data_IF_747637908416
#
_entry.id   IF_747637908416
#
_cell.length_a   1.000
_cell.length_b   1.000
_cell.length_c   1.000
_cell.angle_alpha   90.00
_cell.angle_beta   90.00
_cell.angle_gamma   90.00
#
_symmetry.space_group_name_H-M   'P 1'
#
loop_
_entity.id
_entity.type
_entity.pdbx_description
1 polymer ?
#
# COMPACT_ATOMS: atom_id res chain seq x y z
N UNK A 1 6.42 11.34 -2.90
CA UNK A 1 7.04 10.24 -3.55
C UNK A 1 7.95 8.95 -3.06
N UNK A 2 7.65 7.92 -3.19
CA UNK A 2 8.09 6.32 -2.74
C UNK A 2 8.30 5.38 -3.61
N UNK A 3 9.51 4.49 -3.88
CA UNK A 3 10.31 4.93 -2.73
C UNK A 3 11.00 5.99 -2.95
N UNK A 4 11.53 6.56 -1.34
CA UNK A 4 12.45 7.66 -1.39
C UNK A 4 13.63 7.70 -2.38
N UNK A 5 14.40 8.31 -2.87
CA UNK A 5 15.29 8.71 -3.86
C UNK A 5 16.79 8.91 -2.64
N UNK A 6 16.57 9.19 -1.57
CA UNK A 6 17.38 9.32 -0.59
C UNK A 6 17.57 8.61 0.37
N UNK A 7 18.30 7.58 1.36
CA UNK A 7 18.21 6.93 2.18
C UNK A 7 17.94 7.73 3.38
N UNK A 8 17.35 7.40 3.93
CA UNK A 8 17.09 7.81 5.39
C UNK A 8 16.43 9.21 5.36
N UNK A 9 15.72 9.85 4.81
CA UNK A 9 14.27 10.39 4.50
C UNK A 9 13.10 10.26 4.34
N UNK A 10 12.15 9.60 5.51
CA UNK A 10 10.76 9.81 5.07
C UNK A 10 9.98 10.85 4.25
N UNK A 11 9.26 10.43 3.90
CA UNK A 11 8.42 11.65 2.84
C UNK A 11 9.04 12.70 2.08
N UNK A 12 9.31 11.95 0.84
CA UNK A 12 10.31 12.87 -0.51
C UNK A 12 9.24 14.08 -0.67
N UNK A 13 8.81 15.01 -0.09
CA UNK A 13 7.93 16.07 -1.09
C UNK A 13 8.37 17.16 -2.35
N UNK A 14 7.74 16.91 -3.41
CA UNK A 14 7.71 17.64 -4.92
C UNK A 14 6.75 17.75 -5.70
N UNK A 15 7.10 18.56 -6.62
CA UNK A 15 6.26 18.55 -7.77
C UNK A 15 5.74 17.43 -8.68
N UNK A 16 5.12 17.06 -9.18
CA UNK A 16 5.11 16.49 -10.12
C UNK A 16 4.52 17.11 -11.39
N UNK A 17 5.18 16.93 -12.60
CA UNK A 17 4.87 18.10 -13.71
C UNK A 17 4.90 16.59 -15.26
N UNK A 18 3.90 17.21 -16.07
CA UNK A 18 3.68 16.83 -17.22
C UNK A 18 4.50 17.50 -18.09
N UNK A 19 5.11 16.27 -19.41
CA UNK A 19 5.97 16.89 -20.11
C UNK A 19 5.29 16.34 -21.51
N UNK A 20 6.01 16.34 -22.78
CA UNK A 20 5.78 15.84 -24.01
C UNK A 20 5.92 14.03 -23.96
N UNK A 21 7.04 14.40 -23.07
CA UNK A 21 7.97 12.97 -23.24
C UNK A 21 7.63 12.03 -21.92
N UNK A 22 6.85 12.40 -20.50
CA UNK A 22 7.30 11.71 -19.53
C UNK A 22 6.79 12.69 -18.60
N UNK A 23 6.86 12.36 -17.44
CA UNK A 23 6.84 13.07 -16.22
C UNK A 23 8.08 13.41 -15.38
N UNK A 24 8.43 14.77 -15.02
CA UNK A 24 9.43 14.98 -14.08
C UNK A 24 8.92 15.79 -12.51
N UNK A 25 9.69 14.62 -11.60
CA UNK A 25 9.38 14.79 -10.26
C UNK A 25 10.48 15.84 -10.03
N UNK A 26 9.75 17.23 -9.15
CA UNK A 26 10.91 18.20 -8.96
C UNK A 26 10.72 18.39 -7.75
N UNK A 27 12.19 18.45 -6.63
CA UNK A 27 12.23 18.87 -5.36
C UNK A 27 13.44 19.32 -4.70
N UNK A 28 13.66 20.17 -4.19
CA UNK A 28 14.27 20.79 -3.21
C UNK A 28 15.35 20.26 -3.07
N UNK A 29 14.63 19.20 -2.61
CA UNK A 29 16.08 18.06 -1.80
C UNK A 29 16.87 16.49 -2.59
N UNK A 30 16.67 16.82 -3.80
CA UNK A 30 17.30 15.98 -4.44
C UNK A 30 16.87 16.55 -5.98
N UNK A 31 17.72 15.94 -7.29
CA UNK A 31 17.87 16.01 -8.53
C UNK A 31 16.44 15.69 -8.91
N UNK A 32 16.32 16.59 -10.11
CA UNK A 32 14.28 16.27 -10.53
C UNK A 32 14.70 14.80 -11.48
N UNK A 33 13.89 13.55 -11.17
CA UNK A 33 13.38 12.73 -11.56
C UNK A 33 12.60 12.72 -12.89
N UNK A 34 13.44 11.98 -13.82
CA UNK A 34 12.51 12.14 -14.99
C UNK A 34 11.86 10.47 -15.59
N UNK A 35 10.41 10.40 -15.63
CA UNK A 35 10.13 9.21 -15.79
C UNK A 35 9.15 9.27 -17.48
N UNK A 36 9.73 8.57 -18.54
CA UNK A 36 9.81 8.48 -19.89
C UNK A 36 8.31 7.95 -19.80
N UNK A 37 7.86 8.16 -20.69
CA UNK A 37 6.29 7.66 -20.98
C UNK A 37 6.85 6.21 -21.67
N UNK A 38 7.49 6.11 -22.35
CA UNK A 38 8.13 4.87 -23.38
C UNK A 38 7.98 3.93 -22.21
N UNK A 39 8.97 4.21 -21.13
CA UNK A 39 9.40 3.12 -20.07
C UNK A 39 7.86 2.75 -19.23
N UNK A 40 6.66 3.79 -19.09
CA UNK A 40 5.88 3.75 -17.80
C UNK A 40 4.87 2.03 -19.20
N UNK A 41 4.46 1.40 -18.11
CA UNK A 41 4.18 0.27 -18.04
C UNK A 41 2.57 0.33 -18.00
N UNK A 42 2.36 0.88 -16.76
CA UNK A 42 0.62 0.90 -16.11
C UNK A 42 1.03 2.19 -15.52
N UNK A 43 -0.25 3.69 -15.57
CA UNK A 43 -0.22 4.85 -14.80
C UNK A 43 -1.50 4.23 -13.82
N UNK A 44 -1.65 3.75 -12.34
CA UNK A 44 -2.64 3.66 -11.66
C UNK A 44 -2.98 4.82 -10.85
N UNK A 45 -4.23 5.05 -10.74
CA UNK A 45 -5.04 6.01 -9.82
C UNK A 45 -6.06 5.88 -8.96
N UNK A 46 -5.64 5.50 -7.63
CA UNK A 46 -5.93 5.20 -6.27
C UNK A 46 -6.65 6.59 -5.52
N UNK A 47 -8.18 6.87 -5.65
CA UNK A 47 -8.90 8.08 -4.94
C UNK A 47 -8.48 7.57 -3.65
N UNK A 48 -8.79 8.22 -2.55
CA UNK A 48 -9.09 8.07 -1.65
C UNK A 48 -10.13 8.08 -1.23
N UNK A 49 -11.08 6.81 -0.63
CA UNK A 49 -12.39 6.94 -0.07
C UNK A 49 -12.53 6.47 1.12
N UNK A 50 -11.57 5.64 1.91
CA UNK A 50 -11.56 5.34 3.45
C UNK A 50 -10.01 5.03 3.17
N UNK A 51 -8.97 5.01 2.54
CA UNK A 51 -7.21 5.23 2.69
C UNK A 51 -6.92 6.49 3.41
N UNK A 52 -6.09 6.66 3.68
CA UNK A 52 -5.45 7.88 4.18
C UNK A 52 -4.69 8.40 3.46
N UNK A 53 -4.29 8.39 1.94
CA UNK A 53 -3.95 8.99 0.75
C UNK A 53 -4.35 8.49 -0.17
N UNK A 54 -4.15 9.74 -1.04
CA UNK A 54 -4.60 9.67 -2.55
C UNK A 54 -3.40 9.29 -3.28
N UNK A 55 -2.98 8.17 -4.20
CA UNK A 55 -1.96 7.64 -5.04
C UNK A 55 -2.29 7.52 -6.47
N UNK A 56 -1.35 8.49 -6.96
CA UNK A 56 -0.61 8.29 -8.15
C UNK A 56 0.84 7.21 -8.51
N UNK A 57 0.21 6.02 -8.64
CA UNK A 57 1.44 4.88 -8.89
C UNK A 57 1.63 4.70 -10.23
N UNK A 58 2.99 4.33 -10.70
CA UNK A 58 3.20 4.46 -11.99
C UNK A 58 4.51 2.94 -12.20
N UNK A 59 4.00 1.78 -13.31
CA UNK A 59 4.67 0.98 -13.05
C UNK A 59 5.43 0.76 -13.99
N UNK A 60 6.94 0.48 -14.08
CA UNK A 60 7.62 0.31 -15.14
C UNK A 60 8.05 -0.63 -16.31
N UNK A 61 8.75 -0.51 -17.05
CA UNK A 61 8.75 -1.72 -17.74
C UNK A 61 10.56 -2.21 -17.67
N UNK A 62 11.46 -1.35 -17.73
CA UNK A 62 12.35 -1.30 -17.04
C UNK A 62 12.75 -0.79 -15.94
N UNK A 63 13.57 -1.43 -14.53
CA UNK A 63 14.08 -0.79 -13.37
C UNK A 63 14.70 0.25 -13.72
N UNK A 64 14.36 1.81 -13.13
CA UNK A 64 15.22 2.92 -12.85
C UNK A 64 16.09 3.09 -11.78
N UNK A 65 17.13 3.59 -11.92
CA UNK A 65 18.33 3.72 -11.16
C UNK A 65 17.14 5.14 -10.16
N UNK A 66 17.10 4.82 -8.86
CA UNK A 66 16.50 5.83 -7.46
C UNK A 66 17.35 5.78 -7.00
N UNK A 67 18.54 7.05 -6.76
CA UNK A 67 19.72 7.22 -5.35
C UNK A 67 20.41 5.91 -5.92
N UNK A 68 20.49 4.84 -5.22
CA UNK A 68 21.04 3.68 -4.85
C UNK A 68 20.46 2.92 -5.26
N UNK A 69 19.31 2.40 -5.18
CA UNK A 69 18.33 1.42 -5.48
C UNK A 69 17.82 1.43 -6.72
N UNK A 70 17.74 0.16 -7.26
CA UNK A 70 16.65 0.05 -8.75
C UNK A 70 15.31 -0.36 -7.97
N UNK A 71 14.43 0.80 -8.80
CA UNK A 71 13.04 0.39 -8.65
C UNK A 71 12.54 0.39 -9.98
N UNK A 72 11.22 -0.30 -10.07
CA UNK A 72 10.13 -0.32 -11.04
C UNK A 72 9.26 0.07 -10.94
N UNK A 73 8.60 0.12 -9.48
CA UNK A 73 7.63 0.73 -8.64
C UNK A 73 7.35 2.30 -8.17
N UNK A 74 6.73 3.12 -8.77
CA UNK A 74 6.61 4.69 -8.13
C UNK A 74 5.35 4.34 -7.79
N UNK A 75 5.27 5.20 -6.20
CA UNK A 75 3.95 6.03 -6.41
C UNK A 75 4.34 7.30 -6.24
N UNK A 76 3.34 8.12 -6.25
CA UNK A 76 3.13 9.55 -5.85
C UNK A 76 2.29 10.26 -4.99
N UNK A 77 1.92 9.86 -3.69
CA UNK A 77 0.78 10.30 -2.73
C UNK A 77 0.87 11.45 -1.93
N UNK A 78 -0.34 11.80 -2.05
CA UNK A 78 -0.73 13.78 -1.05
C UNK A 78 -1.75 12.33 -0.06
N UNK A 79 -1.08 12.91 1.42
CA UNK A 79 -1.74 12.25 2.31
C UNK A 79 -3.10 13.17 2.64
N UNK A 80 -4.27 12.48 2.47
CA UNK A 80 -5.19 13.52 2.83
C UNK A 80 -6.23 13.09 3.96
N UNK A 81 -5.78 12.34 5.09
CA UNK A 81 -5.98 12.76 6.73
C UNK A 81 -5.06 13.38 7.84
N UNK A 82 -5.76 14.07 8.14
CA UNK A 82 -4.57 14.76 9.33
C UNK A 82 -4.68 13.61 9.79
N UNK A 83 -2.79 13.05 10.94
CA UNK A 83 -3.07 12.43 11.81
C UNK A 83 -3.05 13.16 12.64
N UNK A 84 -4.09 12.67 13.39
CA UNK A 84 -4.90 13.69 14.80
C UNK A 84 -3.82 13.91 16.01
N UNK A 85 -2.77 14.52 15.79
CA UNK A 85 -1.69 15.24 16.44
C UNK A 85 -2.21 15.81 17.53
N UNK A 86 -2.83 15.35 18.47
CA UNK A 86 -2.99 15.63 20.20
C UNK A 86 -4.16 15.04 20.90
N UNK A 87 -3.34 14.20 21.30
CA UNK A 87 -4.50 13.48 22.73
C UNK A 87 -4.18 14.21 23.70
N UNK A 88 -4.65 15.50 23.35
CA UNK A 88 -4.88 16.67 24.32
C UNK A 88 -6.63 16.68 24.55
N UNK A 89 -7.14 15.93 25.72
CA UNK A 89 -8.11 15.56 26.56
C UNK A 89 -9.18 16.50 26.02
N UNK A 90 -9.23 17.29 25.62
CA UNK A 90 -10.91 18.35 25.01
C UNK A 90 -11.53 17.18 24.64
N UNK A 91 -12.54 17.04 25.65
CA UNK A 91 -13.75 16.53 24.78
C UNK A 91 -14.11 17.38 23.45
N UNK A 92 -13.89 16.99 22.19
CA UNK A 92 -14.68 17.52 21.38
C UNK A 92 -16.02 18.09 21.49
N UNK A 93 -17.11 19.07 21.26
CA UNK A 93 -18.55 18.60 21.07
C UNK A 93 -18.46 18.07 19.87
N UNK A 94 -19.82 17.43 19.70
CA UNK A 94 -20.63 16.52 18.61
C UNK A 94 -20.44 17.90 17.40
N UNK A 95 -20.46 19.20 17.78
CA UNK A 95 -20.46 19.94 16.75
C UNK A 95 -19.29 20.33 16.08
N UNK A 96 -17.99 20.35 16.50
CA UNK A 96 -16.52 20.42 16.41
C UNK A 96 -16.19 18.62 15.34
N UNK A 97 -16.85 17.72 16.02
CA UNK A 97 -16.49 16.68 15.65
C UNK A 97 -16.84 16.60 14.18
N UNK A 98 -18.28 17.36 14.09
CA UNK A 98 -18.83 17.29 12.71
C UNK A 98 -18.23 17.84 11.77
N UNK A 99 -17.95 19.25 12.16
CA UNK A 99 -16.72 20.11 11.95
C UNK A 99 -15.67 19.53 10.99
N UNK A 100 -14.61 19.05 11.96
CA UNK A 100 -13.78 18.03 11.62
C UNK A 100 -14.24 17.43 10.30
N UNK A 101 -14.93 16.77 10.47
CA UNK A 101 -15.60 15.18 9.28
C UNK A 101 -15.77 16.06 8.09
N UNK A 102 -16.22 17.52 8.36
CA UNK A 102 -16.71 18.25 7.05
C UNK A 102 -15.61 18.81 6.04
N UNK A 103 -14.39 19.10 6.62
CA UNK A 103 -13.25 19.82 6.08
C UNK A 103 -12.43 18.68 6.11
N UNK A 104 -12.15 17.18 6.86
CA UNK A 104 -11.60 16.32 6.17
C UNK A 104 -12.15 15.48 5.10
N UNK A 105 -13.53 15.61 4.61
CA UNK A 105 -14.17 15.14 3.05
C UNK A 105 -13.99 16.30 2.37
N UNK A 106 -13.91 17.69 2.63
CA UNK A 106 -13.84 18.45 1.89
C UNK A 106 -12.32 18.58 1.09
N UNK A 107 -11.68 17.85 2.16
CA UNK A 107 -10.12 17.98 1.80
C UNK A 107 -9.46 16.54 0.77
N UNK A 108 -10.70 15.70 0.74
CA UNK A 108 -10.14 14.13 0.40
C UNK A 108 -10.77 14.62 -0.89
N UNK A 109 -12.26 15.19 -0.97
CA UNK A 109 -12.56 15.39 -2.14
C UNK A 109 -11.77 16.48 -3.41
N UNK A 110 -11.40 17.42 -2.90
CA UNK A 110 -10.39 18.33 -3.48
C UNK A 110 -8.78 17.85 -3.76
N UNK A 111 -8.53 17.06 -3.27
CA UNK A 111 -7.27 15.85 -3.67
C UNK A 111 -7.79 14.97 -4.76
N UNK A 112 -8.97 14.41 -4.64
CA UNK A 112 -9.73 13.53 -5.01
C UNK A 112 -9.89 13.97 -6.66
N UNK A 113 -10.07 15.49 -6.93
CA UNK A 113 -10.36 15.89 -8.06
C UNK A 113 -9.20 16.63 -8.73
N UNK A 114 -8.25 16.91 -7.90
CA UNK A 114 -6.84 17.58 -8.46
C UNK A 114 -6.02 16.44 -9.11
N UNK A 115 -5.79 15.50 -9.04
CA UNK A 115 -5.40 13.91 -9.21
C UNK A 115 -6.13 13.44 -10.00
N UNK A 116 -7.39 13.46 -9.95
CA UNK A 116 -8.85 13.18 -11.19
C UNK A 116 -8.29 14.10 -12.80
N UNK A 117 -8.10 15.50 -11.99
CA UNK A 117 -7.98 15.98 -13.81
C UNK A 117 -6.52 16.04 -14.19
N UNK A 118 -5.60 15.62 -12.89
CA UNK A 118 -4.00 15.43 -13.53
C UNK A 118 -4.25 14.13 -14.42
N UNK A 119 -4.72 12.98 -13.85
CA UNK A 119 -4.65 11.39 -14.74
C UNK A 119 -5.56 11.91 -15.88
N UNK A 120 -6.54 12.71 -15.90
CA UNK A 120 -7.59 12.83 -17.49
C UNK A 120 -5.87 13.69 -18.17
N UNK A 121 -5.45 14.92 -17.58
CA UNK A 121 -4.44 15.45 -18.57
C UNK A 121 -3.65 14.53 -18.83
N UNK A 122 -2.96 13.74 -17.81
CA UNK A 122 -1.89 12.40 -18.24
C UNK A 122 -2.20 11.56 -19.60
N UNK A 123 -3.29 11.06 -19.15
CA UNK A 123 -4.09 10.56 -20.37
C UNK A 123 -3.66 11.38 -21.97
N UNK A 124 -4.43 12.56 -21.64
CA UNK A 124 -4.33 13.09 -23.38
C UNK A 124 -2.99 13.02 -23.47
N UNK A 125 -2.21 13.56 -22.55
CA UNK A 125 -0.55 13.58 -23.22
C UNK A 125 0.03 12.37 -23.50
N UNK A 126 -0.05 11.65 -22.91
CA UNK A 126 0.80 10.80 -22.70
C UNK A 126 0.34 9.47 -23.82
N UNK A 127 -0.68 9.28 -24.28
CA UNK A 127 -1.54 9.00 -25.02
C UNK A 127 -1.79 7.44 -23.81
N UNK A 128 -1.69 7.07 -22.87
CA UNK A 128 -1.81 5.79 -22.20
C UNK A 128 -3.18 6.19 -20.91
N UNK A 129 -3.64 5.08 -21.20
CA UNK A 129 -4.59 4.99 -20.08
C UNK A 129 -4.59 5.30 -18.92
N UNK A 130 -5.04 5.72 -18.11
CA UNK A 130 -4.91 5.52 -16.54
C UNK A 130 -5.97 5.14 -15.77
N UNK A 131 -5.78 3.90 -15.50
CA UNK A 131 -5.97 2.90 -14.51
C UNK A 131 -6.45 3.07 -13.11
N UNK A 132 -8.02 3.00 -12.96
CA UNK A 132 -9.07 3.10 -11.66
C UNK A 132 -9.18 1.95 -11.30
N UNK A 133 -9.77 2.10 -10.02
CA UNK A 133 -10.74 1.01 -9.12
C UNK A 133 -11.71 1.12 -9.82
N UNK A 134 -11.96 -0.53 -10.60
CA UNK A 134 -13.06 -0.55 -10.92
C UNK A 134 -14.24 -0.76 -9.79
N UNK A 135 -15.41 0.22 -9.97
CA UNK A 135 -16.42 0.08 -8.97
C UNK A 135 -17.14 -1.69 -8.67
N UNK A 136 -16.63 -2.47 -9.64
CA UNK A 136 -17.39 -3.34 -9.65
C UNK A 136 -16.45 -4.79 -8.79
N UNK A 137 -15.27 -4.18 -8.33
CA UNK A 137 -14.35 -5.29 -8.00
C UNK A 137 -13.09 -4.22 -7.08
N UNK A 138 -13.40 -4.67 -5.38
CA UNK A 138 -12.61 -4.48 -4.66
C UNK A 138 -12.83 -5.10 -3.49
N UNK A 139 -11.37 -6.03 -3.08
CA UNK A 139 -11.69 -7.25 -2.03
C UNK A 139 -11.09 -6.55 -1.32
N UNK A 140 -10.79 -6.85 0.07
CA UNK A 140 -10.12 -6.94 1.23
C UNK A 140 -9.00 -8.57 1.46
N UNK A 141 -7.72 -8.23 0.93
CA UNK A 141 -7.13 -9.93 1.39
C UNK A 141 -5.08 -9.76 1.88
N UNK A 142 -4.32 -10.36 2.05
CA UNK A 142 -3.40 -10.45 2.20
C UNK A 142 -2.27 -10.14 0.99
N UNK A 143 -1.34 -9.07 0.63
CA UNK A 143 -0.55 -9.37 -0.42
C UNK A 143 0.87 -9.18 0.04
N UNK A 144 1.20 -8.86 1.26
CA UNK A 144 2.61 -8.88 2.21
C UNK A 144 2.93 -9.54 3.70
N UNK A 145 2.26 -8.62 4.12
CA UNK A 145 1.86 -8.99 5.67
C UNK A 145 0.70 -8.15 6.39
N UNK A 146 0.01 -7.32 5.84
CA UNK A 146 -1.11 -6.91 6.33
C UNK A 146 -2.56 -7.12 5.14
N UNK A 147 -3.76 -7.19 5.87
CA UNK A 147 -5.09 -6.80 5.06
C UNK A 147 -4.84 -5.73 4.58
N UNK A 148 -4.99 -5.95 3.12
CA UNK A 148 -5.17 -4.62 3.36
C UNK A 148 -6.65 -4.25 1.54
N UNK A 149 -7.12 -3.10 1.15
CA UNK A 149 -7.85 -3.45 -0.31
C UNK A 149 -7.08 -3.77 -1.35
N UNK A 150 -7.55 -4.91 -1.96
CA UNK A 150 -7.10 -5.06 -3.59
C UNK A 150 -7.71 -4.51 -4.21
N UNK A 151 -7.49 -3.39 -5.26
CA UNK A 151 -8.07 -3.32 -6.31
C UNK A 151 -8.02 -3.48 -7.76
N UNK A 152 -8.97 -3.87 -8.80
CA UNK A 152 -8.55 -4.62 -9.92
C UNK A 152 -9.60 -3.93 -11.20
N UNK A 153 -8.60 -3.82 -12.28
CA UNK A 153 -9.22 -3.19 -13.41
C UNK A 153 -8.53 -4.64 -14.40
N UNK A 154 -9.40 -4.59 -15.82
CA UNK A 154 -9.06 -5.42 -17.00
C UNK A 154 -7.52 -5.91 -16.85
N UNK A 155 -6.40 -4.83 -16.72
CA UNK A 155 -5.36 -4.87 -17.03
C UNK A 155 -4.10 -5.07 -15.83
N UNK A 156 -4.79 -4.60 -14.84
CA UNK A 156 -3.72 -4.74 -13.97
C UNK A 156 -4.67 -4.92 -12.81
N UNK A 157 -3.45 -6.27 -11.64
CA UNK A 157 -4.47 -5.67 -10.05
C UNK A 157 -3.46 -5.09 -9.35
N UNK A 158 -3.73 -4.49 -8.29
CA UNK A 158 -2.88 -3.73 -6.93
C UNK A 158 -3.40 -3.81 -5.76
N UNK A 159 -2.31 -3.75 -5.21
CA UNK A 159 -2.72 -3.06 -3.25
C UNK A 159 -1.62 -2.06 -3.23
N UNK A 160 -1.84 -0.88 -3.00
CA UNK A 160 -1.14 0.26 -2.85
C UNK A 160 -1.19 0.92 -1.37
N UNK A 161 -2.23 0.18 -0.74
CA UNK A 161 -1.73 0.62 0.68
C UNK A 161 -0.54 0.12 1.66
N UNK A 162 -0.26 -0.73 1.75
CA UNK A 162 0.79 -1.39 2.05
C UNK A 162 2.18 -1.26 1.74
N UNK A 163 3.56 -1.55 2.16
CA UNK A 163 4.67 -1.21 1.83
C UNK A 163 5.42 -2.90 1.99
N UNK A 164 6.06 -3.53 0.92
CA UNK A 164 5.88 -2.84 -0.76
C UNK A 164 4.70 -2.94 -1.49
N UNK A 165 4.58 -1.96 -2.08
CA UNK A 165 3.34 -1.87 -3.40
C UNK A 165 3.46 -3.63 -3.79
N UNK A 166 2.00 -3.63 -4.14
CA UNK A 166 1.24 -4.76 -4.97
C UNK A 166 1.38 -4.33 -7.02
N UNK A 167 1.63 -4.69 -6.99
CA UNK A 167 1.46 -4.76 -8.90
C UNK A 167 1.51 -5.84 -9.48
N UNK A 168 0.47 -6.49 -10.24
CA UNK A 168 0.58 -7.64 -10.94
C UNK A 168 -0.09 -7.22 -12.41
N UNK A 169 0.29 -7.31 -13.70
CA UNK A 169 -0.41 -7.25 -14.99
C UNK A 169 -0.78 -8.50 -15.14
N UNK A 170 -2.10 -8.32 -16.19
CA UNK A 170 -3.04 -9.52 -16.24
C UNK A 170 -2.19 -10.61 -17.59
N UNK A 171 -1.75 -9.22 -18.01
CA UNK A 171 -0.86 -9.92 -19.56
C UNK A 171 0.42 -10.59 -19.69
N UNK A 172 0.82 -10.53 -17.91
CA UNK A 172 1.75 -11.64 -17.33
C UNK A 172 1.47 -13.05 -16.58
N UNK A 173 0.34 -12.80 -16.22
CA UNK A 173 -0.39 -14.07 -15.36
C UNK A 173 -1.07 -14.89 -16.65
N UNK A 174 -0.77 -16.16 -16.67
CA UNK A 174 -0.91 -17.44 -17.59
C UNK A 174 -1.91 -18.18 -16.98
N UNK A 175 -2.84 -18.11 -15.87
CA UNK A 175 -3.83 -19.22 -14.80
C UNK A 175 -3.48 -18.51 -13.43
N UNK A 176 -4.83 -18.70 -13.07
CA UNK A 176 -5.41 -18.52 -11.77
C UNK A 176 -5.56 -19.69 -10.95
N UNK A 177 -4.83 -19.84 -9.70
CA UNK A 177 -5.36 -20.67 -8.83
C UNK A 177 -6.28 -20.75 -7.55
N UNK A 178 -7.50 -20.73 -7.46
CA UNK A 178 -8.14 -20.38 -6.31
C UNK A 178 -7.98 -21.68 -5.14
N UNK A 179 -7.66 -21.43 -4.28
CA UNK A 179 -7.41 -22.38 -3.24
C UNK A 179 -7.96 -21.86 -1.69
N UNK A 180 -8.15 -23.25 -1.12
CA UNK A 180 -8.91 -23.29 -0.14
C UNK A 180 -10.12 -22.91 0.16
N UNK A 181 -11.04 -23.73 -0.76
CA UNK A 181 -12.28 -23.50 -1.00
C UNK A 181 -13.58 -24.66 -0.92
N UNK A 182 -13.80 -24.84 0.54
CA UNK A 182 -13.79 -25.74 1.35
C UNK A 182 -15.33 -25.34 1.73
N UNK A 183 -16.44 -26.47 1.87
CA UNK A 183 -17.68 -25.57 2.57
C UNK A 183 -17.58 -25.76 3.89
N UNK A 184 -17.77 -24.51 4.50
CA UNK A 184 -17.88 -23.81 5.88
C UNK A 184 -16.26 -23.37 5.90
N UNK A 185 -15.52 -22.92 4.92
CA UNK A 185 -13.82 -21.50 4.86
C UNK A 185 -14.94 -20.56 5.07
N UNK A 186 -14.64 -19.91 5.83
CA UNK A 186 -14.70 -18.38 5.81
C UNK A 186 -13.63 -17.25 4.89
N UNK A 187 -12.70 -18.14 4.35
CA UNK A 187 -11.56 -17.52 4.13
C UNK A 187 -10.72 -18.73 2.63
N UNK A 188 -10.74 -17.39 1.72
CA UNK A 188 -9.81 -18.28 0.54
C UNK A 188 -8.08 -17.90 -0.05
N UNK A 189 -7.66 -18.45 -0.17
CA UNK A 189 -6.42 -18.29 -0.79
C UNK A 189 -6.44 -18.33 -2.55
N UNK A 190 -5.55 -16.97 -3.30
CA UNK A 190 -5.59 -17.02 -4.33
C UNK A 190 -3.69 -16.99 -4.94
N UNK A 191 -3.52 -17.74 -5.75
CA UNK A 191 -1.97 -17.62 -6.64
C UNK A 191 -2.60 -17.61 -8.07
N UNK A 192 -1.43 -16.41 -8.14
CA UNK A 192 -1.57 -16.00 -9.80
C UNK A 192 -0.07 -16.87 -10.26
N UNK A 193 0.13 -17.72 -11.16
CA UNK A 193 0.84 -18.25 -11.80
C UNK A 193 1.52 -17.49 -13.10
N UNK A 194 2.53 -16.89 -13.13
CA UNK A 194 2.99 -15.52 -14.15
C UNK A 194 3.76 -17.17 -15.32
N UNK A 195 3.68 -16.37 -16.42
CA UNK A 195 4.57 -16.94 -17.60
C UNK A 195 5.69 -17.39 -17.53
N UNK A 196 6.54 -16.42 -16.69
CA UNK A 196 7.74 -16.99 -16.54
C UNK A 196 8.16 -18.03 -15.37
N UNK A 197 6.55 -19.02 -15.09
CA UNK A 197 6.89 -19.82 -13.87
C UNK A 197 8.31 -19.94 -13.03
N UNK A 198 8.43 -18.82 -12.29
CA UNK A 198 9.51 -18.93 -11.39
C UNK A 198 9.06 -18.96 -10.48
N UNK A 199 7.80 -18.40 -9.50
CA UNK A 199 7.21 -18.49 -8.26
C UNK A 199 5.68 -18.04 -8.50
N UNK A 200 5.24 -18.31 -7.66
CA UNK A 200 3.72 -18.53 -7.24
C UNK A 200 3.38 -17.28 -6.82
N UNK A 201 2.51 -16.26 -7.19
CA UNK A 201 2.30 -14.79 -6.55
C UNK A 201 0.61 -14.97 -5.58
N UNK A 202 0.98 -15.43 -4.55
CA UNK A 202 0.13 -15.46 -3.53
C UNK A 202 -0.58 -14.29 -2.90
N UNK A 203 -1.92 -14.30 -2.64
CA UNK A 203 -2.91 -13.55 -2.06
C UNK A 203 -3.57 -14.02 -1.03
N UNK A 204 -3.61 -14.05 0.24
CA UNK A 204 -4.18 -14.85 1.40
C UNK A 204 -4.90 -14.24 1.96
N UNK A 205 -5.95 -14.96 2.78
CA UNK A 205 -7.06 -14.92 3.72
C UNK A 205 -8.27 -13.69 2.87
N UNK A 206 -8.68 -14.12 1.64
CA UNK A 206 -9.73 -13.41 1.30
C UNK A 206 -10.79 -13.66 1.87
N UNK A 207 -12.05 -13.03 2.04
CA UNK A 207 -13.01 -13.47 2.66
C UNK A 207 -14.09 -14.12 1.45
N UNK A 208 -14.88 -15.39 1.65
CA UNK A 208 -15.11 -15.96 1.39
C UNK A 208 -16.71 -15.44 0.09
N UNK A 209 -17.21 -14.41 1.00
CA UNK A 209 -17.95 -13.11 0.73
C UNK A 209 -17.62 -12.69 -0.94
N UNK A 210 -16.24 -12.16 -1.34
CA UNK A 210 -16.15 -12.04 -2.64
C UNK A 210 -15.58 -12.89 -4.13
N UNK A 211 -15.46 -13.99 -3.49
CA UNK A 211 -15.64 -15.60 -3.99
C UNK A 211 -15.79 -15.60 -5.32
N UNK A 212 -17.56 -14.78 -5.40
CA UNK A 212 -18.37 -14.83 -6.84
C UNK A 212 -17.41 -14.09 -7.98
N UNK A 213 -16.99 -12.24 -6.98
CA UNK A 213 -16.74 -10.66 -7.52
C UNK A 213 -15.35 -11.21 -7.87
N UNK A 214 -14.61 -12.43 -7.41
CA UNK A 214 -12.98 -12.31 -8.11
C UNK A 214 -13.56 -13.48 -9.28
N UNK A 215 -14.32 -14.64 -9.35
CA UNK A 215 -14.34 -15.00 -10.33
C UNK A 215 -14.81 -14.16 -11.72
N UNK A 216 -15.84 -13.89 -11.60
CA UNK A 216 -16.54 -12.31 -12.77
C UNK A 216 -15.43 -11.48 -13.11
N UNK A 217 -14.46 -11.04 -11.73
CA UNK A 217 -13.31 -10.06 -12.23
C UNK A 217 -12.04 -10.88 -13.16
N UNK A 218 -12.07 -12.31 -13.13
CA UNK A 218 -11.14 -13.12 -13.59
C UNK A 218 -11.79 -13.11 -15.44
N UNK A 219 -12.86 -13.37 -15.24
CA UNK A 219 -13.76 -13.40 -16.58
C UNK A 219 -13.69 -12.37 -17.35
N UNK A 220 -13.82 -11.39 -16.38
CA UNK A 220 -14.01 -10.23 -17.15
C UNK A 220 -12.17 -9.50 -17.31
N UNK A 221 -11.26 -9.90 -16.86
CA UNK A 221 -9.60 -9.78 -16.95
C UNK A 221 -9.36 -10.91 -18.64
N UNK A 222 -9.98 -12.01 -18.75
CA UNK A 222 -9.54 -12.68 -19.69
C UNK A 222 -9.01 -13.94 -19.00
N UNK A 223 -8.81 -14.53 -18.22
CA UNK A 223 -8.24 -15.00 -17.06
C UNK A 223 -8.87 -16.44 -16.63
N UNK A 224 -8.13 -17.74 -17.04
CA UNK A 224 -8.49 -18.59 -16.43
C UNK A 224 -7.99 -18.91 -15.31
N UNK A 225 -8.62 -19.99 -14.71
CA UNK A 225 -8.60 -19.99 -13.15
C UNK A 225 -9.62 -21.47 -12.82
N UNK A 226 -8.84 -22.45 -11.99
CA UNK A 226 -9.36 -23.36 -11.02
C UNK A 226 -9.47 -23.10 -9.66
N UNK A 227 -10.65 -24.03 -9.42
CA UNK A 227 -11.34 -24.49 -7.89
C UNK A 227 -10.59 -25.36 -7.67
N UNK A 228 -9.77 -25.05 -6.24
CA UNK A 228 -9.35 -26.24 -5.38
C UNK A 228 -9.45 -26.21 -3.88
N UNK A 229 -9.80 -27.34 -2.93
CA UNK A 229 -10.00 -27.50 -1.58
C UNK A 229 -8.80 -27.51 -1.03
N UNK A 230 -7.35 -27.54 -1.62
CA UNK A 230 -6.66 -27.77 -0.90
C UNK A 230 -5.38 -26.97 -1.78
N UNK A 231 -3.94 -26.83 -0.74
CA UNK A 231 -3.25 -25.81 -0.93
C UNK A 231 -2.48 -26.56 -1.95
N UNK A 232 -1.54 -26.14 -2.83
CA UNK A 232 -1.11 -26.41 -4.26
C UNK A 232 -0.03 -26.08 -3.70
N UNK A 233 1.53 -26.85 -3.96
CA UNK A 233 2.95 -26.93 -3.65
C UNK A 233 3.62 -26.39 -5.09
N UNK A 234 3.30 -25.12 -5.25
CA UNK A 234 3.57 -24.18 -6.88
C UNK A 234 5.33 -24.81 -6.52
N UNK A 235 6.31 -24.93 -5.83
CA UNK A 235 7.38 -25.06 -6.27
C UNK A 235 8.01 -26.33 -7.17
N UNK A 236 7.05 -27.16 -6.67
CA UNK A 236 7.49 -28.71 -7.52
C UNK A 236 7.12 -28.92 -8.51
N UNK A 237 5.81 -28.16 -8.98
CA UNK A 237 5.05 -27.97 -10.29
C UNK A 237 5.91 -26.95 -11.38
N UNK A 238 6.11 -26.23 -10.88
CA UNK A 238 7.37 -25.53 -11.66
C UNK A 238 8.20 -25.92 -11.59
N UNK A 239 8.81 -27.03 -11.62
CA UNK A 239 10.50 -27.20 -11.52
C UNK A 239 10.03 -28.21 -13.20
N UNK A 240 9.07 -28.89 -13.05
CA UNK A 240 8.39 -29.96 -13.70
C UNK A 240 8.04 -29.08 -14.66
N UNK A 241 7.30 -28.22 -14.92
CA UNK A 241 6.37 -27.10 -16.04
C UNK A 241 8.05 -27.01 -16.80
N UNK A 242 8.91 -26.31 -16.04
CA UNK A 242 10.53 -25.81 -17.06
C UNK A 242 11.22 -26.78 -17.58
N UNK A 243 11.15 -28.35 -16.38
CA UNK A 243 12.18 -29.03 -17.40
C UNK A 243 11.12 -29.83 -18.59
N UNK A 244 9.81 -29.47 -18.89
CA UNK A 244 9.27 -30.11 -19.58
C UNK A 244 9.34 -29.63 -21.36
N UNK A 245 9.85 -29.67 -22.27
CA UNK A 245 9.79 -28.76 -23.52
C UNK A 245 8.08 -28.93 -24.16
N UNK A 246 7.57 -30.01 -23.84
CA UNK A 246 6.77 -30.06 -24.14
C UNK A 246 5.14 -29.68 -23.78
N UNK A 247 5.48 -29.01 -22.48
CA UNK A 247 4.22 -28.49 -21.89
C UNK A 247 3.72 -27.59 -22.35
N UNK A 248 2.13 -27.82 -22.43
CA UNK A 248 1.05 -27.00 -23.18
C UNK A 248 0.04 -26.24 -21.65
N UNK A 249 0.41 -25.43 -21.00
CA UNK A 249 -0.65 -24.78 -20.25
C UNK A 249 -2.28 -25.56 -20.17
N UNK A 250 -2.31 -25.05 -21.45
CA UNK A 250 -4.50 -25.58 -21.69
C UNK A 250 -3.99 -27.02 -22.97
N UNK A 251 -3.51 -27.85 -22.70
CA UNK A 251 -3.20 -29.49 -23.54
C UNK A 251 -4.02 -30.26 -22.69
N UNK A 252 -4.15 -31.36 -23.13
CA UNK A 252 -4.78 -32.45 -22.22
C UNK A 252 -3.03 -33.20 -21.40
N UNK A 253 -3.92 -32.55 -19.98
CA UNK A 253 -2.54 -32.80 -18.93
C UNK A 253 -2.21 -31.44 -18.33
N UNK A 254 -2.69 -30.20 -18.83
CA UNK A 254 -2.32 -28.80 -18.30
C UNK A 254 -3.15 -28.62 -17.11
N UNK A 255 -3.53 -27.16 -17.14
CA UNK A 255 -3.56 -26.54 -16.26
C UNK A 255 -5.15 -27.33 -15.14
N UNK A 256 -5.82 -27.94 -16.08
CA UNK A 256 -7.28 -28.20 -16.05
C UNK A 256 -6.85 -29.57 -15.16
N UNK A 257 -6.01 -30.52 -15.14
CA UNK A 257 -5.60 -31.59 -14.17
C UNK A 257 -5.62 -31.11 -12.90
N UNK A 258 -5.06 -29.98 -12.38
CA UNK A 258 -5.51 -29.85 -10.80
C UNK A 258 -6.33 -29.16 -10.49
N UNK A 259 -7.49 -28.91 -11.34
CA UNK A 259 -8.65 -28.52 -10.89
C UNK A 259 -9.87 -29.65 -10.53
N UNK A 260 -9.61 -30.91 -10.55
CA UNK A 260 -10.60 -32.37 -10.71
C UNK A 260 -9.87 -32.16 -9.45
N UNK A 261 -11.02 -32.17 -8.46
CA UNK A 261 -11.55 -33.15 -7.56
C UNK A 261 -11.34 -34.68 -7.68
N UNK A 262 -10.71 -36.09 -7.18
CA UNK A 262 -10.52 -37.08 -7.44
C UNK A 262 -12.44 -37.50 -6.77
N UNK A 263 -13.33 -37.33 -7.25
CA UNK A 263 -14.45 -37.59 -7.52
C UNK A 263 -14.95 -38.69 -8.20
N UNK A 264 -14.04 -39.08 -9.17
CA UNK A 264 -15.05 -40.32 -10.21
C UNK A 264 -13.48 -40.98 -10.30
N UNK A 265 -12.66 -41.93 -9.39
CA UNK A 265 -12.57 -43.08 -8.85
C UNK A 265 -13.67 -44.08 -8.48
N UNK A 266 -15.05 -44.48 -8.74
CA UNK A 266 -15.30 -45.47 -8.51
C UNK A 266 -15.99 -46.41 -9.54
N UNK A 267 -14.50 -47.18 -10.02
CA UNK A 267 -15.35 -48.51 -10.59
C UNK A 267 -13.99 -49.43 -10.24
N UNK A 268 -14.68 -50.47 -9.51
CA UNK A 268 -13.99 -52.09 -9.73
C UNK A 268 -12.89 -52.77 -9.61
N UNK A 269 -12.79 -53.30 -9.12
CA UNK A 269 -11.89 -54.24 -8.43
C UNK A 269 -11.42 -55.15 -9.38
N UNK A 270 -10.39 -55.37 -8.58
CA UNK A 270 -9.51 -57.31 -9.19
C UNK A 270 -8.01 -57.25 -8.90
N UNK A 271 -7.53 -57.69 -8.40
CA UNK A 271 -6.96 -58.99 -7.66
C UNK A 271 -6.27 -58.70 -6.29
N UNK A 272 -6.99 -59.29 -4.89
CA UNK A 272 -6.46 -60.47 -4.11
C UNK A 272 -4.77 -60.65 -4.20
N UNK A 273 -3.96 -60.37 -3.04
CA UNK A 273 -3.15 -60.58 -2.36
C UNK A 273 -3.07 -60.79 -0.87
N UNK A 274 -3.30 -61.86 -0.12
CA UNK A 274 -2.88 -61.88 1.18
C UNK A 274 -1.68 -61.45 1.76
N UNK A 275 -1.82 -61.04 3.00
CA UNK A 275 -0.20 -61.48 4.57
C UNK A 275 0.83 -60.72 3.96
N UNK A 276 0.77 -59.89 5.26
CA UNK A 276 1.61 -60.38 6.30
C UNK A 276 2.14 -58.85 7.51
N UNK A 277 1.38 -59.08 8.17
CA UNK A 277 1.94 -58.15 9.31
C UNK A 277 2.35 -58.86 10.51
N UNK A 278 3.42 -58.76 11.41
CA UNK A 278 3.66 -58.70 12.91
C UNK A 278 4.70 -57.35 13.24
N UNK A 279 3.70 -57.21 14.24
CA UNK A 279 3.98 -56.96 15.45
C UNK A 279 5.30 -56.56 15.32
N UNK A 280 5.68 -55.60 16.23
CA UNK A 280 6.63 -55.35 17.40
C UNK A 280 7.96 -55.44 18.30
N UNK A 281 8.65 -54.65 17.80
CA UNK A 281 9.72 -53.93 19.46
C UNK A 281 10.57 -53.56 19.22
N UNK A 282 10.89 -52.49 19.89
CA UNK A 282 12.51 -52.12 21.06
C UNK A 282 13.31 -51.24 20.10
N UNK A 283 13.37 -49.63 20.33
CA UNK A 283 14.26 -49.03 20.13
C UNK A 283 15.62 -49.22 20.22
N UNK A 284 16.61 -47.73 19.75
CA UNK A 284 17.23 -47.50 20.30
C UNK A 284 17.89 -46.28 20.00
N UNK A 285 18.42 -45.37 20.69
CA UNK A 285 18.84 -44.08 20.32
C UNK A 285 20.36 -43.87 19.78
N UNK A 286 20.50 -42.45 18.99
CA UNK A 286 21.40 -41.67 19.32
C UNK A 286 21.60 -40.98 18.27
N UNK A 287 21.56 -39.49 18.29
CA UNK A 287 22.92 -38.56 17.58
C UNK A 287 22.36 -37.47 18.20
N UNK A 288 23.14 -36.98 18.57
CA UNK A 288 23.59 -34.89 19.37
C UNK A 288 23.49 -33.89 18.40
N UNK A 289 22.22 -32.96 19.07
CA UNK A 289 23.29 -31.31 18.14
C UNK A 289 22.70 -30.37 19.52
N UNK A 290 23.36 -29.56 19.70
CA UNK A 290 23.43 -29.00 20.97
C UNK A 290 22.83 -27.30 20.81
N UNK A 291 21.97 -26.69 21.15
CA UNK A 291 22.37 -25.58 21.26
C UNK A 291 21.29 -25.05 22.40
N UNK A 292 22.44 -23.81 22.61
CA UNK A 292 22.39 -23.11 24.45
C UNK A 292 21.25 -21.67 23.58
N UNK A 293 20.71 -21.41 24.57
CA UNK A 293 20.40 -20.22 25.08
C UNK A 293 19.78 -19.89 26.39
N UNK A 294 20.41 -19.12 27.09
CA UNK A 294 20.25 -18.90 28.96
C UNK A 294 19.30 -17.42 28.21
N UNK A 295 18.37 -17.12 29.40
CA UNK A 295 17.85 -15.93 30.38
C UNK A 295 16.41 -15.73 29.68
N UNK A 296 15.34 -15.23 30.87
CA UNK A 296 14.97 -13.90 31.21
C UNK A 296 13.76 -12.98 30.59
N UNK A 297 12.78 -13.04 31.08
CA UNK A 297 12.54 -12.64 32.06
C UNK A 297 10.66 -12.43 31.96
N UNK A 298 9.74 -12.91 33.55
CA UNK A 298 8.84 -13.06 33.61
C UNK A 298 7.87 -11.26 33.99
N UNK A 299 6.58 -11.42 33.58
CA UNK A 299 5.78 -10.88 34.05
C UNK A 299 4.47 -11.10 33.99
N UNK A 300 3.67 -11.93 35.12
CA UNK A 300 2.42 -11.75 34.94
C UNK A 300 1.56 -11.04 35.83
N UNK A 301 0.25 -10.71 34.61
CA UNK A 301 -1.11 -10.41 35.58
C UNK A 301 -2.33 -11.58 35.01
N UNK A 302 -3.15 -12.27 35.57
CA UNK A 302 -3.96 -13.00 35.63
C UNK A 302 -5.04 -12.07 36.34
N UNK A 303 -6.72 -11.68 35.30
CA UNK A 303 -7.54 -11.46 35.81
C UNK A 303 -8.77 -12.03 34.76
N UNK A 304 -8.88 -12.93 35.24
CA UNK A 304 -10.29 -13.75 35.32
C UNK A 304 -11.57 -12.51 35.01
N UNK A 305 -12.45 -12.54 33.93
CA UNK A 305 -13.70 -12.10 34.21
C UNK A 305 -14.23 -13.28 33.34
N UNK A 306 -15.33 -14.13 33.71
CA UNK A 306 -16.19 -14.84 33.09
C UNK A 306 -17.67 -14.64 33.14
N UNK A 307 -17.65 -14.19 31.27
CA UNK A 307 -19.27 -13.46 30.63
C UNK A 307 -19.94 -14.57 30.48
N UNK A 308 -20.88 -14.72 31.18
CA UNK A 308 -22.14 -15.85 31.64
C UNK A 308 -23.14 -15.25 30.48
N UNK A 309 -23.53 -15.96 29.30
CA UNK A 309 -24.56 -16.35 28.62
C UNK A 309 -26.07 -16.17 29.49
N UNK A 310 -27.08 -15.24 28.89
CA UNK A 310 -28.79 -15.14 29.31
C UNK A 310 -29.14 -14.19 28.32
N UNK A 311 -29.84 -15.15 27.50
CA UNK A 311 -31.14 -14.82 26.43
C UNK A 311 -32.18 -14.28 26.89
N UNK A 312 -32.88 -13.57 26.19
CA UNK A 312 -34.22 -13.46 25.95
C UNK A 312 -34.70 -12.19 26.53
N UNK A 313 -35.00 -11.10 25.74
CA UNK A 313 -36.06 -10.70 25.48
C UNK A 313 -37.67 -10.19 26.08
N UNK A 314 -37.87 -8.58 26.44
CA UNK A 314 -39.37 -8.26 26.16
C UNK A 314 -39.22 -6.56 26.10
N UNK A 315 -40.29 -6.62 25.39
CA UNK A 315 -39.85 -4.68 24.67
C UNK A 315 -40.94 -3.88 25.86
N UNK A 316 -40.41 -2.85 25.63
CA UNK A 316 -41.08 -1.64 26.45
C UNK A 316 -40.98 -0.08 25.17
N UNK A 317 -41.50 -0.08 24.34
CA UNK A 317 -41.54 1.14 23.17
C UNK A 317 -42.55 2.01 24.01
N UNK A 318 -42.02 3.06 25.02
CA UNK A 318 -42.08 4.32 25.36
C UNK A 318 -41.98 5.22 23.83
N UNK A 319 -43.50 5.43 23.45
CA UNK A 319 -43.88 6.02 22.82
C UNK A 319 -42.93 7.65 23.10
N UNK A 320 -42.70 8.12 21.56
CA UNK A 320 -41.52 9.15 21.77
C UNK A 320 -42.21 10.71 22.29
N UNK A 321 -43.62 10.99 22.12
CA UNK A 321 -44.49 11.76 22.73
C UNK A 321 -44.45 11.77 24.57
N UNK A 322 -44.14 10.47 25.36
CA UNK A 322 -43.74 10.90 27.11
C UNK A 322 -42.30 11.23 26.98
N UNK A 323 -41.36 11.40 25.96
CA UNK A 323 -39.84 11.71 26.13
C UNK A 323 -40.31 13.42 25.61
N UNK A 324 -40.96 13.64 25.00
CA UNK A 324 -40.81 15.44 24.40
C UNK A 324 -41.59 16.31 25.87
N UNK A 325 -42.45 15.27 26.57
CA UNK A 325 -43.30 16.00 27.57
C UNK A 325 -42.93 16.17 28.41
N UNK A 326 -41.75 15.38 28.61
CA UNK A 326 -40.80 15.35 29.80
C UNK A 326 -39.49 16.52 29.78
N UNK A 327 -38.86 16.51 28.07
CA UNK A 327 -37.57 17.80 27.97
C UNK A 327 -38.62 18.87 28.27
N UNK A 328 -39.81 19.23 27.78
CA UNK A 328 -40.34 20.68 27.51
C UNK A 328 -40.67 20.99 29.25
N UNK A 329 -40.81 19.90 30.12
CA UNK A 329 -41.19 20.18 31.54
C UNK A 329 -39.79 20.45 32.00
N UNK A 330 -38.65 20.31 31.84
CA UNK A 330 -37.56 20.74 32.05
C UNK A 330 -36.59 22.19 31.66
N UNK A 331 -37.50 22.72 30.63
CA UNK A 331 -37.03 23.86 30.01
C UNK A 331 -37.85 24.75 30.91
N UNK A 332 -39.44 24.44 31.05
CA UNK A 332 -40.32 25.37 31.97
C UNK A 332 -39.50 25.89 33.45
N UNK A 333 -39.06 24.29 34.13
CA UNK A 333 -38.90 24.76 35.31
C UNK A 333 -37.19 25.29 35.28
N UNK A 334 -36.95 25.89 34.44
CA UNK A 334 -35.33 26.76 34.20
C UNK A 334 -35.70 27.59 33.73
N UNK A 335 -36.14 28.42 34.24
CA UNK A 335 -36.28 30.15 34.05
C UNK A 335 -35.70 30.48 35.19
N UNK A 336 -34.55 30.77 34.90
CA UNK A 336 -33.08 31.23 35.59
C UNK A 336 -33.92 32.93 35.56
N UNK A 337 -34.03 33.49 36.25
CA UNK A 337 -34.59 34.84 36.87
C UNK A 337 -33.45 36.02 35.97
N UNK A 338 -33.56 36.77 35.14
CA UNK A 338 -33.62 37.91 34.95
C UNK A 338 -33.39 39.16 35.99
N UNK A 339 -32.40 39.24 37.01
CA UNK A 339 -32.42 40.42 37.93
C UNK A 339 -31.05 41.17 37.34
N UNK A 340 -31.52 42.49 36.20
CA UNK A 340 -30.53 43.24 36.23
C UNK A 340 -30.72 44.04 37.74
N UNK A 341 -29.06 44.00 38.26
CA UNK A 341 -28.78 45.26 38.79
C UNK A 341 -27.55 45.37 39.22
N UNK A 342 -26.28 45.50 38.72
CA UNK A 342 -24.74 46.26 39.49
C UNK A 342 -24.10 46.59 37.58
N UNK A 343 -24.34 47.86 37.32
CA UNK A 343 -23.71 48.60 36.56
C UNK A 343 -22.58 49.59 37.08
N UNK A 344 -21.20 49.35 36.98
CA UNK A 344 -20.07 50.65 37.44
C UNK A 344 -19.70 51.18 35.85
N UNK A 345 -20.04 52.55 35.77
CA UNK A 345 -20.25 53.60 35.18
C UNK A 345 -18.27 54.01 34.09
N UNK A 346 -18.88 53.91 32.84
CA UNK A 346 -17.75 55.03 32.11
C UNK A 346 -17.54 56.17 32.79
N UNK A 347 -16.03 56.16 32.18
CA UNK A 347 -15.51 57.73 32.43
C UNK A 347 -14.53 57.85 30.98
N UNK A 348 -15.04 59.01 30.54
CA UNK A 348 -14.49 59.87 29.26
C UNK A 348 -12.61 60.05 29.38
N UNK A 349 -12.18 59.95 28.40
CA UNK A 349 -10.32 60.28 28.02
C UNK A 349 -10.27 61.71 29.05
N UNK A 350 -8.83 60.95 29.41
CA UNK A 350 -7.80 62.53 29.57
C UNK A 350 -6.42 62.11 29.12
N UNK A 351 -5.82 62.82 28.42
CA UNK A 351 -4.57 63.49 27.49
C UNK A 351 -3.28 63.13 28.67
N UNK A 352 -2.28 62.75 27.67
CA UNK A 352 -1.16 63.42 27.75
C UNK A 352 -0.48 63.33 28.79
N UNK A 353 0.85 62.98 29.25
CA UNK A 353 2.34 63.00 29.21
C UNK A 353 3.37 61.90 29.73
N UNK A 354 4.52 61.92 28.78
CA UNK A 354 5.46 61.57 29.13
C UNK A 354 6.24 61.02 30.43
N UNK A 355 6.58 59.72 30.01
CA UNK A 355 8.31 59.84 30.38
C UNK A 355 8.96 58.81 29.80
N UNK A 356 10.40 58.70 29.12
CA UNK A 356 11.46 58.50 28.34
C UNK A 356 12.19 56.58 28.65
N UNK A 357 12.69 55.98 27.76
CA UNK A 357 13.64 55.04 27.89
C UNK A 357 14.01 54.68 26.83
N UNK A 358 14.82 55.04 26.06
CA UNK A 358 16.40 54.85 25.54
C UNK A 358 16.82 54.15 24.73
N UNK A 359 17.05 54.07 23.72
CA UNK A 359 17.81 53.29 22.79
C UNK A 359 19.12 52.89 22.91
N UNK A 360 19.95 51.28 22.82
CA UNK A 360 20.27 50.88 22.75
C UNK A 360 21.66 51.10 21.60
N UNK A 361 22.68 51.28 22.13
CA UNK A 361 24.17 51.62 21.18
C UNK A 361 24.70 50.67 20.72
N UNK A 362 25.37 50.57 19.16
CA UNK A 362 26.39 49.48 19.08
C UNK A 362 27.34 49.71 19.97
N UNK A 363 28.20 48.39 19.68
CA UNK A 363 29.40 48.11 19.53
C UNK A 363 30.12 46.97 18.77
N UNK A 364 31.62 47.16 18.10
CA UNK A 364 32.60 46.90 17.08
C UNK A 364 33.14 46.05 18.04
N UNK A 365 33.48 45.27 17.07
CA UNK A 365 34.71 44.21 16.21
C UNK A 365 35.64 44.34 17.44
N UNK A 366 36.84 43.21 17.83
CA UNK A 366 38.20 43.34 16.84
C UNK A 366 38.75 42.25 16.34
N UNK A 367 39.83 42.63 15.05
CA UNK A 367 39.80 41.77 14.48
C UNK A 367 41.35 41.14 14.86
N UNK A 368 41.52 39.63 14.69
CA UNK A 368 43.16 39.58 14.60
C UNK A 368 44.12 38.95 13.43
N UNK A 369 45.13 39.29 12.98
CA UNK A 369 46.09 39.12 11.41
C UNK A 369 46.40 37.85 11.32
N UNK A 370 46.40 37.60 9.92
CA UNK A 370 47.60 36.80 9.47
C UNK A 370 48.97 35.91 10.06
N UNK A 371 49.17 35.04 9.65
CA UNK A 371 50.61 34.50 9.08
C UNK A 371 50.35 32.98 8.10
N UNK A 372 50.89 33.32 6.74
CA UNK A 372 51.64 32.23 5.88
C UNK A 372 51.63 30.95 5.91
N UNK A 373 51.38 30.53 4.54
CA UNK A 373 51.57 29.16 3.96
C UNK A 373 52.95 28.70 3.71
N UNK A 374 53.89 27.20 3.41
CA UNK A 374 53.94 26.82 2.44
C UNK A 374 53.51 25.92 1.80
N UNK A 375 53.43 25.73 0.44
CA UNK A 375 53.73 24.59 -1.05
C UNK A 375 54.90 23.71 -0.75
N UNK A 376 55.21 22.44 -1.06
CA UNK A 376 55.67 22.31 -2.32
C UNK A 376 54.60 21.44 -3.43
N UNK A 377 54.81 21.90 -4.47
CA UNK A 377 55.77 21.68 -5.62
C UNK A 377 56.68 20.46 -5.83
N UNK A 378 56.60 19.32 -6.72
CA UNK A 378 56.40 19.55 -8.17
C UNK A 378 57.47 18.40 -8.68
N UNK A 379 56.53 17.25 -9.62
CA UNK A 379 57.14 16.26 -10.69
C UNK A 379 56.15 15.64 -11.37
N UNK A 380 56.55 16.05 -12.65
CA UNK A 380 57.31 16.68 -14.27
C UNK A 380 57.10 15.61 -15.23
N UNK A 381 56.43 15.89 -16.24
CA UNK A 381 56.57 14.68 -16.99
C UNK A 381 55.89 15.19 -18.54
N UNK A 382 56.77 15.81 -19.74
CA UNK A 382 56.41 16.03 -20.39
C UNK A 382 55.67 15.01 -21.84
N UNK A 383 55.64 15.71 -23.23
CA UNK A 383 55.37 14.98 -24.27
C UNK A 383 53.94 14.44 -24.71
N UNK A 384 53.44 14.37 -25.64
CA UNK A 384 53.75 15.31 -27.35
C UNK A 384 52.48 15.23 -28.14
N UNK A 385 52.61 16.14 -28.50
CA UNK A 385 51.57 16.30 -30.12
C UNK A 385 52.25 15.61 -31.29
N UNK A 386 51.37 14.80 -32.10
CA UNK A 386 51.35 14.52 -33.21
C UNK A 386 50.17 14.34 -33.82
N UNK A 387 49.21 14.37 -35.18
CA UNK A 387 47.99 14.51 -36.06
C UNK A 387 47.30 13.02 -36.60
N UNK A 388 46.27 13.37 -37.26
CA UNK A 388 45.81 12.87 -38.35
C UNK A 388 45.12 12.06 -38.48
N UNK A 389 43.99 11.87 -39.21
CA UNK A 389 43.42 10.93 -39.97
C UNK A 389 42.36 9.81 -39.94
N UNK A 390 41.52 9.61 -39.90
CA UNK A 390 40.94 8.66 -40.99
C UNK A 390 39.30 7.96 -41.13
N UNK A 391 38.12 8.50 -41.30
CA UNK A 391 36.70 7.99 -41.62
C UNK A 391 37.05 6.56 -41.55
N UNK A 392 35.46 6.36 -41.71
CA UNK A 392 34.79 4.70 -41.41
C UNK A 392 34.76 4.12 -42.72
N UNK A 393 35.06 2.64 -42.99
CA UNK A 393 34.88 1.81 -43.60
C UNK A 393 33.26 1.54 -44.34
N UNK A 394 32.75 1.83 -44.90
CA UNK A 394 31.07 0.95 -44.73
C UNK A 394 31.00 -0.28 -45.29
N UNK A 395 30.11 -0.90 -44.64
CA UNK A 395 30.00 -2.57 -45.37
C UNK A 395 28.95 -2.24 -46.69
N UNK A 396 29.07 -2.89 -47.70
CA UNK A 396 28.09 -3.02 -49.12
C UNK A 396 26.85 -3.58 -48.01
N UNK A 397 25.58 -3.16 -48.77
CA UNK A 397 24.27 -4.43 -48.74
C UNK A 397 24.45 -5.10 -49.66
N UNK A 398 24.28 -6.15 -49.17
CA UNK A 398 23.74 -6.92 -50.61
C UNK A 398 22.29 -7.65 -50.03
N UNK A 399 21.46 -7.94 -51.97
CA UNK A 399 20.19 -8.08 -51.89
C UNK A 399 19.37 -9.41 -51.16
#
# INVERSE_FOLDING_TARGET
MRPAPVTGKQGFKGNLEIHENGLRFSSIAAAPIDILYSNVRHFIFEPSKSTLATILHVTLKQPMLLGKKKTDEISFYADVMEASESVESTRKTAEQEMEQEERDQERIDGTNREFAMFGRHLNDVSGKRVELPSNKFEVTGVTFRAATPIHGSERVIWALTELPPFTLSVSDIEFVSIERVTDGGDTFDVNFIPKTYKAAIPITIIPRSCLESFKDWCLAAGLYYTENSVNIHWAGIFKNVRDDPTWQPFGPGGWAALGGDDEDEEDEEGSDDEDSDPSYDSEEDEEDDDDEEDDDSDFGFDSESTVSTADSDSGSDDSWDALESKAKKHDRDNDYSDDDSDQPRKKAPRTAAAKAVKAPPAKSVPMKTLSKVPVPSAVGGKFAVRPSSSAPPQMPRRF
#
